data_IF_006983855469
#
_entry.id   IF_006983855469
#
_cell.length_a   1.000
_cell.length_b   1.000
_cell.length_c   1.000
_cell.angle_alpha   90.00
_cell.angle_beta   90.00
_cell.angle_gamma   90.00
#
_symmetry.space_group_name_H-M   'P 1'
#
loop_
_entity.id
_entity.type
_entity.pdbx_description
1 polymer ?
#
# COMPACT_ATOMS: atom_id res chain seq x y z
N UNK A 1 -17.64 11.05 2.23
CA UNK A 1 -16.79 10.64 2.82
C UNK A 1 -15.90 11.98 2.80
N UNK A 2 -14.81 11.81 4.39
CA UNK A 2 -13.97 12.78 4.29
C UNK A 2 -12.67 12.53 3.35
N UNK A 3 -13.06 13.20 1.92
CA UNK A 3 -12.00 12.82 1.23
C UNK A 3 -10.50 13.76 1.09
N UNK A 4 -10.36 14.80 2.01
CA UNK A 4 -10.08 15.96 2.55
C UNK A 4 -8.80 15.52 3.65
N UNK A 5 -9.56 14.32 4.49
CA UNK A 5 -8.95 13.46 5.45
C UNK A 5 -7.73 12.74 5.04
N UNK A 6 -8.30 11.77 3.79
CA UNK A 6 -7.68 10.88 3.57
C UNK A 6 -6.39 11.72 2.35
N UNK A 7 -6.73 12.62 1.68
CA UNK A 7 -5.55 12.97 1.21
C UNK A 7 -4.41 13.43 1.90
N UNK A 8 -4.58 14.48 3.30
CA UNK A 8 -3.81 14.82 4.21
C UNK A 8 -3.10 13.30 4.45
N UNK A 9 -3.71 12.17 4.57
CA UNK A 9 -2.90 11.13 5.42
C UNK A 9 -2.14 10.49 4.63
N UNK A 10 -2.83 10.40 3.24
CA UNK A 10 -2.15 10.00 1.91
C UNK A 10 -0.17 10.64 1.33
N UNK A 11 -0.61 11.71 2.02
CA UNK A 11 0.27 13.11 1.91
C UNK A 11 1.74 12.73 2.98
N UNK A 12 1.20 12.56 4.11
CA UNK A 12 1.93 12.16 5.53
C UNK A 12 2.96 10.72 5.42
N UNK A 13 2.83 9.90 4.45
CA UNK A 13 3.19 8.93 4.74
C UNK A 13 4.44 8.51 4.32
N UNK A 14 5.03 9.86 3.33
CA UNK A 14 6.43 9.81 2.63
C UNK A 14 6.85 10.37 1.18
N UNK A 15 8.28 10.51 1.02
CA UNK A 15 8.93 10.97 -0.67
C UNK A 15 9.40 10.23 -1.15
N UNK A 16 9.52 9.58 -1.98
CA UNK A 16 10.54 8.89 -2.71
C UNK A 16 11.56 9.73 -3.45
N UNK A 17 12.84 9.91 -3.42
CA UNK A 17 13.47 11.14 -4.01
C UNK A 17 14.84 10.67 -4.42
N UNK A 18 15.44 10.80 -5.83
CA UNK A 18 16.83 10.24 -6.10
C UNK A 18 17.43 11.07 -5.60
N UNK A 19 18.70 10.42 -4.95
CA UNK A 19 19.67 10.95 -4.22
C UNK A 19 20.94 11.62 -5.10
N UNK A 20 21.06 12.41 -4.62
CA UNK A 20 22.13 13.54 -5.43
C UNK A 20 23.45 12.68 -6.18
N UNK A 21 23.75 12.35 -5.10
CA UNK A 21 24.91 11.35 -5.33
C UNK A 21 25.10 9.88 -5.49
N UNK A 22 24.38 9.83 -5.40
CA UNK A 22 24.37 7.72 -5.53
C UNK A 22 24.02 7.88 -6.47
N UNK A 23 22.84 8.65 -7.07
CA UNK A 23 21.66 8.20 -8.13
C UNK A 23 20.82 7.22 -7.71
N UNK A 24 20.67 6.77 -6.58
CA UNK A 24 19.55 5.85 -6.01
C UNK A 24 18.66 6.47 -5.13
N UNK A 25 17.38 5.57 -6.10
CA UNK A 25 15.89 5.69 -5.30
C UNK A 25 15.68 5.63 -3.63
N UNK A 26 15.90 6.36 -2.62
CA UNK A 26 15.52 6.82 -1.43
C UNK A 26 14.12 8.02 -0.99
N UNK A 27 13.59 6.25 0.10
CA UNK A 27 12.40 6.66 0.46
C UNK A 27 12.68 7.32 1.72
N UNK A 28 11.96 8.74 2.10
CA UNK A 28 11.90 9.30 3.54
C UNK A 28 10.37 8.94 4.05
N UNK A 29 9.93 8.39 4.91
CA UNK A 29 9.01 8.39 5.23
C UNK A 29 8.70 9.40 6.41
N UNK A 30 7.21 10.09 6.51
CA UNK A 30 6.79 11.21 7.29
C UNK A 30 6.74 10.33 8.98
N UNK A 31 7.16 11.41 9.18
CA UNK A 31 6.87 11.45 11.10
C UNK A 31 5.80 10.99 11.67
N UNK A 32 4.70 10.85 11.21
CA UNK A 32 4.03 9.68 12.05
C UNK A 32 3.20 8.94 10.85
N UNK A 33 3.83 8.06 9.41
CA UNK A 33 3.75 7.30 8.59
C UNK A 33 2.90 5.99 8.78
N UNK A 34 3.24 5.27 10.12
CA UNK A 34 3.06 4.35 10.67
C UNK A 34 1.52 4.74 11.26
N UNK A 35 1.08 5.57 11.76
CA UNK A 35 -0.45 5.84 12.08
C UNK A 35 -1.08 6.74 10.88
N UNK A 36 -0.77 7.47 9.67
CA UNK A 36 -1.03 7.71 8.82
C UNK A 36 -1.48 6.14 7.67
N UNK A 37 -0.41 4.89 8.02
CA UNK A 37 -0.96 3.72 7.02
C UNK A 37 -1.92 3.19 8.29
N UNK A 38 -2.54 3.03 9.47
CA UNK A 38 -3.24 2.61 10.05
C UNK A 38 -4.53 3.57 9.44
N UNK A 39 -4.44 4.47 9.84
CA UNK A 39 -5.85 5.36 9.21
C UNK A 39 -5.98 4.88 8.12
N UNK A 40 -5.22 4.77 6.87
CA UNK A 40 -5.69 4.85 6.05
C UNK A 40 -6.46 3.32 5.71
N UNK A 41 -5.76 2.06 6.41
CA UNK A 41 -6.50 0.90 6.72
C UNK A 41 -7.76 1.19 7.23
N UNK A 42 -7.90 1.94 8.20
CA UNK A 42 -9.43 2.06 9.01
C UNK A 42 -10.07 3.23 7.64
N UNK A 43 -9.60 3.49 6.86
CA UNK A 43 -10.79 4.61 5.94
C UNK A 43 -11.05 3.42 4.79
N UNK A 44 -10.23 2.23 4.26
CA UNK A 44 -10.64 1.06 3.41
C UNK A 44 -11.28 -0.17 3.88
N UNK A 45 -11.29 -0.24 5.46
CA UNK A 45 -12.27 -0.86 6.33
C UNK A 45 -13.79 -0.49 6.28
N UNK A 46 -13.81 0.95 6.00
CA UNK A 46 -14.99 1.60 6.24
C UNK A 46 -15.19 2.29 4.68
N UNK A 47 -15.29 1.67 3.83
CA UNK A 47 -15.09 2.06 2.71
C UNK A 47 -16.51 1.32 2.05
N UNK A 48 -17.49 1.37 1.31
CA UNK A 48 -18.58 1.19 0.66
C UNK A 48 -18.15 0.26 -0.69
N UNK A 49 -18.39 -1.45 -0.01
CA UNK A 49 -18.68 -2.29 -0.51
C UNK A 49 -18.48 -2.48 -2.27
N UNK A 50 -20.25 -1.40 -2.41
CA UNK A 50 -20.39 -1.27 -4.06
C UNK A 50 -20.05 -0.13 -4.77
N UNK A 51 -19.53 0.77 -3.69
CA UNK A 51 -19.11 2.13 -4.78
C UNK A 51 -17.63 2.31 -4.60
N UNK A 52 -16.94 1.53 -3.28
CA UNK A 52 -15.35 1.68 -3.10
C UNK A 52 -14.70 2.96 -3.15
N UNK A 53 -15.53 3.93 -2.67
CA UNK A 53 -14.37 5.13 -3.75
C UNK A 53 -13.26 5.71 -2.89
N UNK A 54 -12.90 5.02 -1.40
CA UNK A 54 -11.48 5.17 -0.99
C UNK A 54 -10.50 4.63 -2.00
N UNK A 55 -10.81 3.27 -2.34
CA UNK A 55 -9.94 2.71 -3.17
C UNK A 55 -9.91 3.01 -4.06
N UNK A 56 -10.92 3.72 -5.39
CA UNK A 56 -10.75 4.20 -6.42
C UNK A 56 -9.89 5.21 -6.32
N UNK A 57 -9.99 6.22 -5.06
CA UNK A 57 -9.09 7.25 -4.98
C UNK A 57 -7.96 7.41 -4.45
N UNK A 58 -7.46 6.40 -3.66
CA UNK A 58 -6.05 5.96 -3.17
C UNK A 58 -5.48 5.63 -4.36
N UNK A 59 -6.22 4.21 -5.43
CA UNK A 59 -5.39 4.27 -6.95
C UNK A 59 -5.38 5.02 -7.72
N UNK A 60 -6.22 6.41 -7.87
CA UNK A 60 -6.27 6.76 -8.69
C UNK A 60 -4.91 8.26 -8.03
N UNK A 61 -4.42 8.16 -6.72
CA UNK A 61 -3.29 9.15 -6.32
C UNK A 61 -1.89 8.00 -6.81
N UNK A 62 -2.03 6.79 -7.04
CA UNK A 62 -1.12 6.43 -7.37
C UNK A 62 -0.17 5.57 -5.91
N UNK A 63 -0.90 5.63 -4.72
CA UNK A 63 -0.43 5.37 -3.09
C UNK A 63 0.41 3.96 -3.23
N UNK A 64 0.02 3.42 -4.10
CA UNK A 64 0.95 1.79 -4.40
C UNK A 64 2.25 1.97 -4.80
N UNK A 65 2.01 2.79 -5.96
CA UNK A 65 3.78 2.82 -6.55
C UNK A 65 4.70 3.91 -5.82
N UNK A 66 3.74 4.95 -5.20
CA UNK A 66 4.56 6.33 -4.87
C UNK A 66 5.12 5.79 -3.49
N UNK A 67 3.99 5.08 -2.70
CA UNK A 67 4.26 4.87 -1.15
C UNK A 67 4.61 3.29 -0.82
N UNK A 68 3.31 2.66 -1.06
CA UNK A 68 3.42 1.11 -0.31
C UNK A 68 4.56 0.55 -0.35
N UNK A 69 4.71 0.51 -2.24
CA UNK A 69 6.15 -0.54 -2.72
C UNK A 69 7.12 0.35 -2.31
N UNK A 70 7.76 1.41 -2.27
CA UNK A 70 8.65 2.33 -1.29
C UNK A 70 9.11 1.91 0.13
N UNK A 71 7.93 2.08 0.72
CA UNK A 71 7.74 1.76 2.35
C UNK A 71 8.02 -0.04 2.33
N UNK A 72 8.24 -0.88 1.46
CA UNK A 72 8.11 -2.75 1.48
C UNK A 72 9.74 -2.52 1.43
N UNK A 73 10.20 -2.16 0.16
CA UNK A 73 11.50 -2.09 -0.21
C UNK A 73 12.38 -1.91 0.81
N UNK A 74 12.51 -0.55 1.46
CA UNK A 74 13.61 0.26 1.82
C UNK A 74 13.18 0.51 3.16
N UNK A 75 11.66 -0.06 3.83
CA UNK A 75 12.04 0.29 5.57
C UNK A 75 12.08 -0.61 5.81
N UNK A 76 12.62 -2.00 5.11
CA UNK A 76 12.65 -3.22 5.74
C UNK A 76 13.34 -3.27 6.99
N UNK A 77 13.72 -2.75 8.21
CA UNK A 77 14.14 -2.45 9.27
C UNK A 77 13.37 -1.86 10.06
N UNK A 78 12.41 -1.66 9.75
CA UNK A 78 10.97 -0.96 10.59
C UNK A 78 9.79 -2.36 10.05
N UNK A 79 9.89 -3.48 10.74
CA UNK A 79 8.72 -4.80 10.33
C UNK A 79 7.35 -4.38 10.93
N UNK A 80 7.06 -3.65 11.33
CA UNK A 80 5.93 -2.93 11.89
C UNK A 80 5.61 -2.12 10.96
N UNK A 81 6.34 -1.31 10.09
CA UNK A 81 5.91 -0.20 9.16
C UNK A 81 5.68 -0.84 8.19
N UNK A 82 6.48 -2.25 7.92
CA UNK A 82 6.10 -3.10 6.80
C UNK A 82 4.94 -3.76 6.32
N UNK A 83 4.65 -4.31 7.59
CA UNK A 83 3.69 -5.13 7.79
C UNK A 83 2.45 -4.31 7.81
N UNK A 84 2.03 -3.32 8.30
CA UNK A 84 1.01 -2.19 8.44
C UNK A 84 0.73 -1.78 6.68
N UNK A 85 2.13 -1.72 5.89
CA UNK A 85 2.06 -0.99 4.29
C UNK A 85 1.81 -2.52 3.26
N UNK A 86 1.56 -3.86 3.95
CA UNK A 86 1.13 -5.07 3.82
C UNK A 86 -0.42 -5.39 3.83
N UNK A 87 -0.59 -4.90 5.00
CA UNK A 87 -2.05 -5.18 5.23
C UNK A 87 -2.94 -3.37 4.88
N UNK A 88 -2.52 -2.97 4.05
CA UNK A 88 -2.97 -1.80 3.39
C UNK A 88 -3.42 -2.55 1.63
N UNK A 89 -2.05 -2.92 1.43
CA UNK A 89 -2.23 -3.46 0.09
C UNK A 89 -3.13 -4.93 -0.02
N UNK A 90 -3.46 -5.67 1.23
CA UNK A 90 -4.18 -6.82 0.87
C UNK A 90 -5.68 -5.89 0.84
N UNK A 91 -6.13 -5.05 1.49
CA UNK A 91 -7.47 -4.34 1.89
C UNK A 91 -7.43 -3.67 -0.08
N UNK A 92 -6.62 -3.64 -0.57
CA UNK A 92 -6.39 -2.77 -1.74
C UNK A 92 -6.68 -3.63 -3.08
N UNK A 93 -6.75 -4.89 -2.35
CA UNK A 93 -6.07 -5.89 -3.92
C UNK A 93 -7.48 -7.03 -3.62
N UNK A 94 -8.64 -6.71 -2.48
CA UNK A 94 -9.29 -7.76 -2.43
C UNK A 94 -10.39 -7.58 -3.46
N UNK A 95 -10.91 -8.75 -3.88
CA UNK A 95 -12.02 -8.95 -5.08
C UNK A 95 -12.65 -8.11 -5.37
N UNK A 96 -13.04 -7.82 -6.17
CA UNK A 96 -14.41 -6.61 -6.82
C UNK A 96 -15.64 -7.46 -6.15
N UNK A 97 -16.41 -7.05 -5.76
CA UNK A 97 -17.89 -7.76 -5.39
C UNK A 97 -18.92 -7.27 -6.72
N UNK A 98 -19.85 -8.37 -7.03
CA UNK A 98 -20.40 -8.44 -8.37
C UNK A 98 -21.21 -7.18 -8.58
N UNK A 99 -21.92 -6.83 -7.04
CA UNK A 99 -23.15 -5.32 -6.88
C UNK A 99 -22.16 -4.21 -7.41
N UNK A 100 -20.91 -4.15 -7.13
CA UNK A 100 -19.75 -3.18 -7.35
C UNK A 100 -20.45 -1.83 -8.37
N UNK A 101 -20.10 -0.36 -8.32
CA UNK A 101 -20.59 0.44 -9.69
C UNK A 101 -18.74 0.63 -10.12
N UNK A 102 -19.14 0.55 -11.41
CA UNK A 102 -17.52 1.19 -12.07
C UNK A 102 -16.84 -0.21 -11.84
N UNK A 103 -16.98 -1.34 -12.46
CA UNK A 103 -16.36 -2.78 -12.49
C UNK A 103 -14.94 -2.77 -13.59
N UNK A 104 -14.95 -2.13 -14.65
CA UNK A 104 -14.11 -1.72 -15.61
C UNK A 104 -12.83 -1.32 -14.56
N UNK A 105 -13.41 0.32 -14.10
CA UNK A 105 -12.27 0.69 -13.88
C UNK A 105 -11.51 0.14 -12.58
N UNK A 106 -12.13 -0.32 -11.49
CA UNK A 106 -11.77 -1.59 -10.60
C UNK A 106 -10.73 -2.21 -11.65
N UNK A 107 -10.76 -3.09 -12.24
CA UNK A 107 -9.98 -3.71 -12.43
C UNK A 107 -9.18 -3.03 -13.48
N UNK A 108 -8.87 -2.28 -13.63
CA UNK A 108 -8.08 -1.38 -14.23
C UNK A 108 -7.15 -1.26 -13.08
N UNK A 109 -7.53 -0.89 -11.94
CA UNK A 109 -6.62 0.04 -10.90
C UNK A 109 -6.54 -1.36 -10.05
N UNK A 110 -6.32 -2.48 -10.25
CA UNK A 110 -6.14 -3.82 -9.63
C UNK A 110 -5.12 -4.63 -10.66
N UNK A 111 -5.32 -4.28 -11.87
CA UNK A 111 -4.32 -4.61 -12.90
C UNK A 111 -3.28 -3.73 -13.20
N UNK A 112 -3.08 -2.75 -12.65
CA UNK A 112 -2.13 -1.70 -11.96
C UNK A 112 -1.35 -1.66 -11.32
N UNK A 113 -1.73 -2.26 -10.02
CA UNK A 113 -1.80 -2.64 -8.83
C UNK A 113 -0.53 -3.78 -8.27
N UNK A 114 -1.02 -4.43 -9.75
CA UNK A 114 -0.84 -6.10 -9.48
C UNK A 114 0.86 -6.39 -10.33
N UNK A 115 0.58 -5.60 -11.59
CA UNK A 115 1.76 -4.67 -12.15
C UNK A 115 2.84 -3.89 -11.12
N UNK A 116 2.72 -3.31 -10.92
CA UNK A 116 3.87 -2.37 -10.17
C UNK A 116 4.38 -2.84 -8.95
N UNK A 117 3.29 -3.97 -8.40
CA UNK A 117 3.91 -5.08 -7.21
C UNK A 117 4.82 -6.13 -7.46
N UNK A 118 4.59 -7.22 -9.03
CA UNK A 118 5.10 -7.99 -9.74
C UNK A 118 6.44 -7.60 -10.43
N UNK A 119 6.33 -5.93 -10.64
CA UNK A 119 7.54 -5.29 -11.06
C UNK A 119 8.77 -4.67 -10.31
N UNK A 120 8.42 -5.36 -9.30
CA UNK A 120 9.65 -4.28 -8.27
C UNK A 120 10.14 -5.49 -6.79
N UNK A 121 10.52 -4.91 -6.23
CA UNK A 121 11.13 -6.08 -5.48
C UNK A 121 10.21 -6.47 -4.10
N UNK A 122 8.87 -5.57 -3.88
CA UNK A 122 8.67 -5.86 -2.85
C UNK A 122 7.82 -7.02 -2.75
N UNK A 123 8.01 -7.98 -3.54
CA UNK A 123 7.11 -9.54 -3.61
C UNK A 123 8.09 -10.26 -3.01
N UNK A 124 9.43 -10.07 -3.23
CA UNK A 124 10.41 -10.80 -2.84
C UNK A 124 10.81 -10.65 -1.15
N UNK A 125 10.65 -9.36 -1.12
CA UNK A 125 9.97 -8.78 0.48
C UNK A 125 9.15 -9.33 1.03
N UNK A 126 7.82 -9.52 0.73
CA UNK A 126 7.00 -9.58 1.75
C UNK A 126 6.82 -11.50 1.44
N UNK A 127 7.42 -12.37 0.84
CA UNK A 127 8.08 -13.70 0.92
C UNK A 127 8.93 -13.76 2.26
N UNK A 128 10.28 -13.10 2.43
CA UNK A 128 10.95 -13.02 3.39
C UNK A 128 10.15 -13.17 4.82
N UNK A 129 9.27 -12.00 4.70
CA UNK A 129 8.60 -11.71 6.03
C UNK A 129 8.11 -13.01 6.79
N UNK A 130 7.85 -14.25 5.50
CA UNK A 130 7.18 -15.65 6.05
C UNK A 130 8.66 -16.24 6.79
N UNK A 131 9.50 -16.03 6.55
CA UNK A 131 10.64 -16.82 7.20
C UNK A 131 10.54 -17.42 8.56
N UNK A 132 10.43 -16.29 9.17
CA UNK A 132 10.00 -16.56 11.11
C UNK A 132 8.46 -16.99 10.79
N UNK A 133 8.03 -16.83 10.91
CA UNK A 133 6.33 -17.79 11.22
C UNK A 133 6.60 -19.31 10.23
N UNK A 134 7.31 -19.47 9.02
CA UNK A 134 7.41 -20.78 9.03
C UNK A 134 8.53 -21.71 9.50
N UNK A 135 9.60 -21.00 10.33
CA UNK A 135 9.75 -21.91 10.87
C UNK A 135 9.65 -22.39 12.55
N UNK A 136 8.46 -21.28 12.64
CA UNK A 136 7.58 -22.27 14.50
C UNK A 136 6.63 -22.68 14.11
N UNK A 137 6.49 -22.89 12.66
CA UNK A 137 5.40 -24.54 12.12
C UNK A 137 6.27 -25.62 12.69
N UNK A 138 5.93 -26.14 13.52
CA UNK A 138 6.49 -27.41 14.47
C UNK A 138 5.27 -28.09 13.71
N UNK A 139 5.77 -29.26 13.29
CA UNK A 139 5.15 -30.45 12.64
C UNK A 139 4.62 -31.14 12.89
#
# INVERSE_FOLDING_TARGET
MDMEGLSSICASLGILEEDETTKQMVYTKGEHCLDALKDLLRFLRRDDPETREVFKQVCRWNIVSKDLIPIIEHCQHDRNLVLNAVKVLVFLSMPIEPSSSDIPQQIEYLWNMKFSLTSSDAVAVIVSLLEGPLENLEW
#
